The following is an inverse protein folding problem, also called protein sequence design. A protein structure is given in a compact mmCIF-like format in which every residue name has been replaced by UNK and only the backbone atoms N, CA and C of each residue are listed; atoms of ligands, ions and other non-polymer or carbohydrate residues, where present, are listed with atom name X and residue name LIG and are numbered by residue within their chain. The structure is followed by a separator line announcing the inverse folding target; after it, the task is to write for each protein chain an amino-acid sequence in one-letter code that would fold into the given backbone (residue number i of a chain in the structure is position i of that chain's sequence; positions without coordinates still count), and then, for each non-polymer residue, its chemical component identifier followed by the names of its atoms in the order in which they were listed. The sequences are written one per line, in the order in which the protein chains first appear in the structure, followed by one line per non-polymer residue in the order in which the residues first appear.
data_IF_940997268450
#
_entry.id   IF_940997268450
#
_cell.length_a   1.000
_cell.length_b   1.000
_cell.length_c   1.000
_cell.angle_alpha   90.00
_cell.angle_beta   90.00
_cell.angle_gamma   90.00
#
_symmetry.space_group_name_H-M   'P 1'
#
loop_
_entity.id
_entity.type
_entity.pdbx_description
1 polymer ?
#
# COMPACT_ATOMS: atom_id res chain seq x y z
N UNK A 1 1.03 -2.93 -12.85
CA UNK A 1 0.90 -1.41 -12.19
C UNK A 1 -0.21 -0.96 -12.29
N UNK A 2 -1.09 -0.35 -10.99
CA UNK A 2 -3.08 -0.27 -11.16
C UNK A 2 -3.89 -1.42 -10.77
N UNK A 3 -4.95 -1.33 -10.89
CA UNK A 3 -5.85 -2.13 -10.16
C UNK A 3 -6.04 -3.30 -10.53
N UNK A 4 -5.15 -3.86 -11.76
CA UNK A 4 -5.27 -4.88 -12.30
C UNK A 4 -4.13 -6.09 -11.19
N UNK A 5 -3.49 -5.21 -10.33
CA UNK A 5 -2.66 -6.23 -9.17
C UNK A 5 -3.02 -5.74 -7.90
N UNK A 6 -4.85 -5.13 -7.55
CA UNK A 6 -4.92 -4.92 -6.42
C UNK A 6 -5.73 -6.41 -5.67
N UNK A 7 -5.24 -6.84 -4.43
CA UNK A 7 -5.38 -8.18 -4.23
C UNK A 7 -4.99 -9.49 -4.11
N UNK A 8 -3.81 -9.06 -5.09
CA UNK A 8 -3.06 -10.29 -5.62
C UNK A 8 -2.27 -10.94 -4.91
N UNK A 9 -1.62 -9.79 -4.23
CA UNK A 9 -0.35 -10.39 -3.48
C UNK A 9 0.15 -10.30 -4.11
N UNK A 10 1.14 -9.81 -5.28
CA UNK A 10 1.94 -10.26 -6.24
C UNK A 10 3.15 -9.12 -6.11
N UNK A 11 2.74 -8.02 -5.18
CA UNK A 11 4.09 -7.41 -5.15
C UNK A 11 4.43 -6.37 -6.05
N UNK A 12 3.57 -6.34 -6.99
CA UNK A 12 3.66 -5.57 -8.01
C UNK A 12 2.77 -4.17 -8.24
N UNK A 13 2.26 -3.73 -6.94
CA UNK A 13 2.04 -2.41 -6.84
C UNK A 13 3.08 -1.36 -6.71
N UNK A 14 3.64 0.05 -7.14
CA UNK A 14 4.57 0.94 -6.40
C UNK A 14 3.84 2.00 -5.85
N UNK A 15 4.82 2.80 -5.04
CA UNK A 15 4.37 3.21 -4.05
C UNK A 15 3.36 4.18 -4.68
N UNK A 16 2.26 4.73 -3.91
CA UNK A 16 1.09 5.63 -4.01
C UNK A 16 -0.15 4.78 -4.52
N UNK A 17 0.30 3.30 -5.27
CA UNK A 17 -0.40 2.81 -6.06
C UNK A 17 -1.45 2.01 -4.81
N UNK A 18 -2.69 1.63 -5.05
CA UNK A 18 -3.93 1.15 -4.17
C UNK A 18 -3.22 -0.22 -3.88
N UNK A 19 -3.77 -0.68 -2.44
CA UNK A 19 -3.65 -1.84 -2.16
C UNK A 19 -4.55 -2.18 -1.07
N UNK A 20 -4.86 -3.55 -1.05
CA UNK A 20 -5.12 -4.33 0.04
C UNK A 20 -4.80 -4.67 0.90
N UNK A 21 -3.57 -5.20 0.93
CA UNK A 21 -2.43 -6.02 1.42
C UNK A 21 -1.15 -5.59 1.36
N UNK A 22 -0.22 -5.98 2.72
CA UNK A 22 1.22 -5.30 2.64
C UNK A 22 1.67 -6.43 1.17
N UNK A 23 1.48 -7.50 0.85
CA UNK A 23 1.71 -8.23 -0.52
C UNK A 23 1.00 -7.57 -1.92
N UNK A 24 0.34 -6.66 -1.65
CA UNK A 24 0.27 -6.17 -2.83
C UNK A 24 1.28 -5.07 -3.28
N UNK A 25 2.22 -4.51 -2.64
CA UNK A 25 2.94 -3.16 -2.44
C UNK A 25 4.47 -3.82 -2.58
N UNK A 26 5.36 -3.48 -3.71
CA UNK A 26 6.52 -4.08 -4.06
C UNK A 26 7.38 -3.66 -2.76
N UNK A 27 6.61 -2.33 -2.04
CA UNK A 27 7.72 -1.76 -0.70
C UNK A 27 7.29 -2.86 0.58
N UNK A 28 5.74 -3.57 0.48
CA UNK A 28 5.64 -4.35 1.36
C UNK A 28 5.64 -4.06 2.65
N UNK A 29 4.43 -2.33 2.05
CA UNK A 29 3.77 -1.84 3.34
C UNK A 29 2.97 -1.13 2.92
N UNK A 30 1.40 -1.94 3.11
CA UNK A 30 0.18 -0.79 2.41
C UNK A 30 -0.12 -0.22 3.64
N UNK A 31 -0.44 1.28 3.16
CA UNK A 31 -0.68 2.10 4.04
C UNK A 31 -2.10 2.70 4.64
N UNK A 32 -2.49 2.61 5.20
CA UNK A 32 -4.15 2.59 5.24
C UNK A 32 -4.10 4.68 5.46
N UNK A 33 -5.28 5.34 4.08
CA UNK A 33 -4.91 6.56 3.73
C UNK A 33 -6.81 6.83 3.96
N UNK A 34 -7.28 7.89 4.47
CA UNK A 34 -8.66 8.22 4.78
C UNK A 34 -9.69 7.63 3.40
N UNK A 35 -10.32 6.51 3.66
CA UNK A 35 -10.94 5.52 2.34
C UNK A 35 -10.89 5.37 1.47
N UNK A 36 -9.15 4.64 1.87
CA UNK A 36 -8.69 3.56 1.52
C UNK A 36 -7.23 3.16 1.80
N UNK A 37 -6.32 2.29 1.24
CA UNK A 37 -5.31 1.86 1.41
C UNK A 37 -4.28 2.53 -0.25
N UNK A 38 -2.89 2.47 0.69
CA UNK A 38 -2.44 2.83 -0.94
C UNK A 38 -0.96 2.78 0.07
N UNK A 39 0.22 2.22 -1.04
CA UNK A 39 1.52 1.39 -0.67
C UNK A 39 2.21 2.81 -0.49
N UNK A 40 3.28 2.40 0.67
CA UNK A 40 4.24 3.16 1.33
C UNK A 40 5.24 2.66 1.42
N UNK A 41 6.54 3.20 1.69
CA UNK A 41 7.43 3.19 2.08
C UNK A 41 7.18 3.27 3.97
N UNK A 42 7.88 2.04 4.62
CA UNK A 42 7.58 1.84 5.52
C UNK A 42 8.07 2.70 6.74
N UNK A 43 9.28 3.58 6.28
CA UNK A 43 9.36 4.74 6.95
C UNK A 43 8.68 6.03 6.86
N UNK A 44 7.60 5.89 6.04
CA UNK A 44 6.46 7.10 5.47
C UNK A 44 5.22 6.33 5.63
N UNK A 45 4.89 5.30 6.66
CA UNK A 45 3.92 4.57 6.77
C UNK A 45 2.48 5.63 7.97
N UNK A 46 3.06 6.22 8.02
CA UNK A 46 2.04 7.56 9.34
C UNK A 46 2.31 8.89 8.34
N UNK A 47 3.07 9.16 7.32
CA UNK A 47 3.47 10.25 6.82
C UNK A 47 2.09 10.73 6.12
N UNK A 48 1.62 12.04 6.18
CA UNK A 48 0.42 11.89 4.92
C UNK A 48 -0.86 11.84 5.63
N UNK A 49 -0.95 11.73 6.47
CA UNK A 49 -2.32 11.41 7.09
C UNK A 49 -2.40 9.65 7.01
N UNK A 50 -1.46 8.96 6.79
CA UNK A 50 -1.81 7.52 6.87
C UNK A 50 -1.66 6.63 7.85
N UNK A 51 -2.42 5.73 8.20
CA UNK A 51 -2.82 5.41 9.54
C UNK A 51 -1.60 3.68 10.05
N UNK A 52 -0.65 3.71 9.02
CA UNK A 52 0.42 2.84 9.25
C UNK A 52 0.43 1.26 8.45
N UNK A 53 1.49 0.76 8.27
CA UNK A 53 1.60 -0.61 7.42
C UNK A 53 0.91 -1.63 8.01
N UNK A 54 0.64 -2.76 7.59
CA UNK A 54 -0.11 -4.16 8.62
C UNK A 54 -1.57 -4.45 8.33
N UNK A 55 -1.83 -4.13 6.80
CA UNK A 55 -2.89 -5.37 5.88
C UNK A 55 -2.82 -6.50 5.83
#
# INVERSE_FOLDING_TARGET
AGAKNLGNGAGQQFITGICLTDADCASGCCAGLNGGAVCSGVGAQFQNGKTGCGF
#
